data_IF_577042294168
#
_entry.id   IF_577042294168
#
_cell.length_a   1.000
_cell.length_b   1.000
_cell.length_c   1.000
_cell.angle_alpha   90.00
_cell.angle_beta   90.00
_cell.angle_gamma   90.00
#
_symmetry.space_group_name_H-M   'P 1'
#
loop_
_entity.id
_entity.type
_entity.pdbx_description
1 polymer ?
#
# COMPACT_ATOMS: atom_id res chain seq x y z
N UNK A 1 8.09 -78.14 -33.95
CA UNK A 1 8.22 -79.02 -33.07
C UNK A 1 8.41 -78.12 -31.90
N UNK A 2 7.65 -77.98 -30.69
CA UNK A 2 7.79 -77.60 -29.35
C UNK A 2 8.18 -76.95 -28.78
N UNK A 3 7.96 -75.64 -28.22
CA UNK A 3 7.09 -76.32 -27.18
C UNK A 3 6.63 -74.61 -26.64
N UNK A 4 5.76 -74.12 -26.00
CA UNK A 4 4.52 -73.17 -25.31
C UNK A 4 5.30 -73.80 -23.95
N UNK A 5 6.01 -72.27 -23.16
CA UNK A 5 5.93 -71.92 -21.96
C UNK A 5 5.11 -70.01 -21.45
N UNK A 6 4.37 -70.48 -21.20
CA UNK A 6 3.58 -69.39 -20.48
C UNK A 6 4.02 -68.15 -19.64
N UNK A 7 3.66 -66.47 -19.93
CA UNK A 7 3.54 -65.80 -19.09
C UNK A 7 3.18 -65.79 -17.38
N UNK A 8 3.73 -65.10 -16.77
CA UNK A 8 3.52 -64.03 -16.20
C UNK A 8 3.68 -62.66 -15.88
N UNK A 9 3.20 -61.67 -17.02
CA UNK A 9 2.83 -60.08 -16.58
C UNK A 9 2.55 -59.86 -14.67
N UNK A 10 3.50 -59.13 -14.30
CA UNK A 10 2.97 -58.97 -12.83
C UNK A 10 4.63 -58.40 -12.25
N UNK A 11 4.60 -57.09 -12.85
CA UNK A 11 4.94 -55.95 -11.67
C UNK A 11 5.49 -54.72 -12.10
N UNK A 12 4.59 -53.73 -12.07
CA UNK A 12 4.42 -52.72 -12.53
C UNK A 12 3.52 -52.07 -11.39
N UNK A 13 2.65 -52.45 -10.79
CA UNK A 13 1.37 -51.22 -10.13
C UNK A 13 1.23 -51.82 -8.38
N UNK A 14 2.51 -52.68 -7.83
CA UNK A 14 2.64 -52.06 -6.18
C UNK A 14 2.78 -51.22 -5.05
N UNK A 15 3.80 -50.51 -6.18
CA UNK A 15 4.79 -49.91 -5.63
C UNK A 15 4.55 -47.92 -5.56
N UNK A 16 3.56 -47.80 -5.76
CA UNK A 16 3.35 -46.03 -6.47
C UNK A 16 2.04 -45.63 -4.95
N UNK A 17 1.12 -46.29 -4.17
CA UNK A 17 0.75 -45.69 -3.32
C UNK A 17 1.47 -45.38 -1.91
N UNK A 18 2.25 -46.28 -1.48
CA UNK A 18 3.61 -45.57 -0.21
C UNK A 18 3.77 -44.56 0.29
N UNK A 19 4.79 -44.29 -1.43
CA UNK A 19 5.40 -43.49 -1.82
C UNK A 19 4.97 -42.04 -1.94
N UNK A 20 3.39 -42.14 -2.06
CA UNK A 20 3.29 -40.73 -2.60
C UNK A 20 2.83 -40.05 -0.44
N UNK A 21 1.98 -40.80 0.10
CA UNK A 21 1.91 -40.49 1.31
C UNK A 21 2.87 -39.91 2.30
N UNK A 22 4.23 -40.64 1.91
CA UNK A 22 5.45 -40.07 2.70
C UNK A 22 5.94 -38.54 1.83
N UNK A 23 6.18 -38.36 0.72
CA UNK A 23 6.36 -37.10 0.67
C UNK A 23 5.38 -36.30 0.68
N UNK A 24 3.86 -36.17 0.99
CA UNK A 24 3.27 -35.72 1.47
C UNK A 24 3.21 -34.82 2.44
N UNK A 25 4.05 -35.96 3.42
CA UNK A 25 4.06 -35.47 5.31
C UNK A 25 5.05 -34.95 5.30
N UNK A 26 6.00 -34.83 4.42
CA UNK A 26 7.52 -34.11 4.49
C UNK A 26 7.43 -32.51 3.98
N UNK A 27 6.28 -32.63 2.96
CA UNK A 27 6.02 -31.33 2.70
C UNK A 27 5.17 -30.52 3.30
N UNK A 28 4.08 -31.57 4.08
CA UNK A 28 3.30 -30.89 5.28
C UNK A 28 4.07 -30.43 6.45
N UNK A 29 4.83 -31.12 6.75
CA UNK A 29 5.52 -30.80 8.25
C UNK A 29 6.66 -29.86 7.65
N UNK A 30 7.04 -29.20 6.58
CA UNK A 30 8.00 -28.38 6.29
C UNK A 30 7.30 -27.47 6.32
N UNK A 31 6.19 -26.86 5.54
CA UNK A 31 5.57 -25.96 5.86
C UNK A 31 4.95 -25.62 7.40
N UNK A 32 4.24 -26.13 8.05
CA UNK A 32 3.74 -26.19 9.03
C UNK A 32 4.87 -25.52 10.19
N UNK A 33 6.14 -26.09 9.84
CA UNK A 33 7.26 -25.81 10.22
C UNK A 33 7.88 -24.42 10.15
N UNK A 34 7.50 -23.76 8.68
CA UNK A 34 7.87 -22.68 8.06
C UNK A 34 6.87 -21.29 8.84
N UNK A 35 5.69 -21.56 8.76
CA UNK A 35 4.58 -20.86 9.20
C UNK A 35 4.27 -20.40 10.64
N UNK A 36 4.95 -21.85 11.40
CA UNK A 36 5.02 -21.31 12.83
C UNK A 36 6.30 -20.38 13.64
N UNK A 37 7.79 -20.18 12.72
CA UNK A 37 8.50 -19.53 12.66
C UNK A 37 8.30 -17.98 12.20
N UNK A 38 7.21 -17.84 11.97
CA UNK A 38 7.02 -16.28 11.34
C UNK A 38 5.82 -15.42 12.24
N UNK A 39 6.42 -15.06 13.56
CA UNK A 39 5.90 -14.27 14.45
C UNK A 39 5.23 -13.24 13.83
N UNK A 40 4.26 -12.57 14.30
CA UNK A 40 3.48 -11.43 13.64
C UNK A 40 4.86 -10.34 14.34
N UNK A 41 4.88 -8.97 13.05
CA UNK A 41 5.65 -8.38 12.86
C UNK A 41 5.08 -7.39 14.28
N UNK A 42 5.74 -6.51 14.52
CA UNK A 42 5.40 -5.46 15.56
C UNK A 42 4.89 -4.35 14.50
N UNK A 43 3.53 -4.16 14.89
CA UNK A 43 3.24 -2.78 13.84
C UNK A 43 4.08 -1.90 14.44
N UNK A 44 4.94 -1.46 13.82
CA UNK A 44 5.61 0.07 13.99
C UNK A 44 4.86 0.69 13.51
N UNK A 45 4.53 1.94 15.21
CA UNK A 45 4.00 3.03 15.06
C UNK A 45 5.01 3.34 14.31
N UNK A 46 4.51 4.26 13.53
CA UNK A 46 6.00 4.39 12.43
C UNK A 46 5.71 6.32 12.78
N UNK A 47 6.90 6.23 13.64
CA UNK A 47 7.48 7.74 14.51
C UNK A 47 8.23 8.72 12.80
N UNK A 48 7.55 9.40 12.65
CA UNK A 48 7.62 10.22 11.96
C UNK A 48 9.06 10.76 11.46
N UNK A 49 9.75 10.54 10.50
CA UNK A 49 10.92 10.68 10.45
C UNK A 49 11.33 12.22 10.61
N UNK A 50 12.65 12.51 11.45
CA UNK A 50 12.91 14.07 12.15
C UNK A 50 12.52 15.14 10.75
N UNK A 51 12.67 14.86 9.88
CA UNK A 51 12.05 16.12 8.36
C UNK A 51 11.02 15.99 8.46
N UNK A 52 9.99 14.76 8.49
CA UNK A 52 8.45 14.80 8.50
C UNK A 52 7.91 15.17 9.08
N UNK A 53 8.43 15.14 10.68
CA UNK A 53 7.66 15.31 11.69
C UNK A 53 8.02 17.57 12.08
N UNK A 54 9.04 18.11 11.52
CA UNK A 54 9.13 19.18 11.42
C UNK A 54 8.51 19.78 10.27
N UNK A 55 7.90 19.34 9.04
CA UNK A 55 7.08 19.33 8.30
C UNK A 55 5.93 19.88 8.89
N UNK A 56 5.37 18.56 9.31
CA UNK A 56 4.14 19.08 9.91
C UNK A 56 4.38 19.61 10.94
N UNK A 57 4.85 20.05 11.69
CA UNK A 57 4.79 21.27 12.68
C UNK A 57 4.66 22.74 11.57
N UNK A 58 5.79 22.78 10.76
CA UNK A 58 4.75 23.80 10.11
C UNK A 58 3.86 24.00 8.96
N UNK A 59 3.70 23.00 8.95
CA UNK A 59 1.73 22.64 8.07
C UNK A 59 1.09 23.19 8.97
N UNK A 60 0.81 22.77 9.97
CA UNK A 60 -0.17 23.08 11.35
C UNK A 60 0.51 24.11 12.38
N UNK A 61 1.29 25.30 12.08
CA UNK A 61 1.43 26.05 12.67
C UNK A 61 0.44 27.52 12.08
N UNK A 62 -0.50 27.84 13.11
CA UNK A 62 -1.19 29.14 13.16
C UNK A 62 -0.15 30.20 12.90
N UNK A 63 0.50 30.26 13.76
CA UNK A 63 1.51 31.52 13.97
C UNK A 63 2.20 31.81 12.27
N UNK A 64 2.63 30.66 11.37
CA UNK A 64 3.20 31.06 10.84
C UNK A 64 2.54 32.00 9.72
N UNK A 65 3.30 32.82 9.09
CA UNK A 65 3.01 33.26 7.69
C UNK A 65 2.56 32.75 6.52
N UNK A 66 3.03 31.43 6.46
CA UNK A 66 2.37 30.54 5.70
C UNK A 66 1.38 29.33 5.81
N UNK A 67 0.57 29.66 7.16
CA UNK A 67 -0.43 28.72 7.45
C UNK A 67 -1.10 27.64 6.60
N UNK A 68 -0.71 26.38 5.98
CA UNK A 68 -1.44 25.67 5.02
C UNK A 68 -2.47 24.91 5.46
N UNK A 69 -2.52 24.60 6.96
CA UNK A 69 -3.55 24.22 7.42
C UNK A 69 -4.55 24.81 8.00
N UNK A 70 -4.86 26.17 7.10
CA UNK A 70 -6.12 27.53 7.38
C UNK A 70 -6.80 26.55 6.33
N UNK A 71 -6.34 26.25 4.83
CA UNK A 71 -6.65 25.87 3.53
C UNK A 71 -6.93 24.48 3.18
N UNK A 72 -6.04 23.77 3.74
CA UNK A 72 -5.72 22.03 3.18
C UNK A 72 -5.59 21.28 4.69
N UNK A 73 -6.44 20.06 4.30
CA UNK A 73 -6.30 19.11 4.88
C UNK A 73 -5.52 18.24 5.20
N UNK A 74 -4.35 17.58 6.13
CA UNK A 74 -3.35 16.49 5.97
C UNK A 74 -3.82 15.68 7.27
N UNK A 75 -3.86 14.33 7.03
CA UNK A 75 -4.06 13.46 8.36
C UNK A 75 -5.52 14.14 9.09
N UNK A 76 -6.76 13.98 8.41
CA UNK A 76 -7.68 14.82 9.19
C UNK A 76 -7.70 15.90 10.38
N UNK A 77 -5.92 16.77 10.07
CA UNK A 77 -6.32 18.19 10.67
C UNK A 77 -6.04 19.05 9.60
N UNK A 78 -6.62 20.51 9.41
CA UNK A 78 -6.94 21.54 9.23
C UNK A 78 -8.04 21.19 8.38
N UNK A 79 -8.23 22.14 7.26
CA UNK A 79 -9.96 22.17 6.87
C UNK A 79 -9.61 21.97 5.13
N UNK A 80 -10.83 21.48 4.58
CA UNK A 80 -10.98 21.34 3.79
C UNK A 80 -11.34 22.28 2.09
N UNK A 81 -11.03 23.29 2.97
CA UNK A 81 -11.53 24.75 1.30
C UNK A 81 -10.56 24.10 -0.01
N UNK A 82 -9.46 23.85 0.43
CA UNK A 82 -8.60 23.96 -0.64
C UNK A 82 -8.53 22.73 -0.59
N UNK A 83 -7.64 22.15 -2.11
CA UNK A 83 -7.62 20.61 -3.04
C UNK A 83 -6.78 19.75 -1.79
N UNK A 84 -6.87 18.82 -1.91
CA UNK A 84 -6.90 17.29 -0.62
C UNK A 84 -5.11 17.06 -1.86
N UNK A 85 -3.76 17.22 -0.63
CA UNK A 85 -2.94 17.21 -0.78
C UNK A 85 -1.91 16.23 -0.60
N UNK A 86 -3.20 15.40 0.33
CA UNK A 86 -2.25 13.45 -0.07
C UNK A 86 -2.52 12.80 -1.04
N UNK A 87 -2.98 13.44 -2.45
CA UNK A 87 -2.92 12.77 -3.72
C UNK A 87 -1.76 13.41 -4.59
N UNK A 88 -1.28 14.45 -3.78
CA UNK A 88 0.33 14.98 -4.47
C UNK A 88 1.47 14.25 -4.24
N UNK A 89 1.27 13.37 -3.54
CA UNK A 89 2.38 12.13 -2.93
C UNK A 89 3.55 11.27 -4.28
N UNK A 90 2.51 11.57 -4.99
CA UNK A 90 3.51 10.68 -6.41
C UNK A 90 3.88 11.84 -7.09
N UNK A 91 4.50 13.31 -6.55
CA UNK A 91 4.91 14.56 -7.14
C UNK A 91 6.23 14.29 -6.85
N UNK A 92 7.30 14.71 -7.53
CA UNK A 92 8.54 15.07 -7.45
C UNK A 92 9.03 15.98 -6.45
N UNK A 93 9.60 16.19 -5.25
CA UNK A 93 9.91 17.34 -3.97
C UNK A 93 9.94 18.49 -5.32
N UNK A 94 10.71 18.47 -6.21
CA UNK A 94 10.65 19.66 -7.25
C UNK A 94 9.93 20.11 -7.41
N UNK A 95 8.69 19.50 -8.15
CA UNK A 95 7.44 19.76 -8.56
C UNK A 95 7.05 20.59 -7.57
N UNK A 96 6.71 19.58 -6.23
CA UNK A 96 5.69 20.61 -5.09
C UNK A 96 6.40 21.93 -4.93
N UNK A 97 7.75 21.63 -4.76
CA UNK A 97 8.50 23.29 -4.30
C UNK A 97 8.14 23.91 -5.68
N UNK A 98 7.90 23.95 -6.55
CA UNK A 98 7.98 25.02 -8.13
C UNK A 98 6.24 25.16 -7.73
N UNK A 99 5.34 24.27 -6.94
CA UNK A 99 3.67 24.67 -6.97
C UNK A 99 3.92 25.51 -5.54
N UNK A 100 4.69 25.48 -4.73
CA UNK A 100 4.36 26.35 -3.76
C UNK A 100 4.87 27.79 -3.50
N UNK A 101 6.09 27.77 -4.65
CA UNK A 101 6.93 29.01 -5.21
C UNK A 101 5.79 29.56 -6.35
N UNK A 102 4.56 29.22 -6.70
CA UNK A 102 4.29 29.61 -8.25
C UNK A 102 2.90 30.73 -7.57
N UNK A 103 3.34 31.97 -7.90
CA UNK A 103 2.31 33.17 -8.02
C UNK A 103 1.48 33.06 -8.14
N UNK A 104 0.56 31.99 -8.96
CA UNK A 104 -0.73 31.80 -9.52
C UNK A 104 -1.84 32.05 -8.44
N UNK A 105 -1.91 31.79 -6.93
CA UNK A 105 -2.69 31.95 -6.28
C UNK A 105 -2.08 33.45 -5.68
N UNK A 106 -1.17 34.38 -5.71
CA UNK A 106 -1.08 35.98 -5.78
C UNK A 106 -2.50 36.74 -5.86
N UNK A 107 -2.98 37.07 -7.07
CA UNK A 107 -4.25 37.37 -7.60
C UNK A 107 -5.21 36.27 -7.59
N UNK A 108 -5.70 36.20 -6.49
CA UNK A 108 -7.15 35.71 -7.08
C UNK A 108 -8.42 36.47 -6.92
N UNK A 109 -8.54 36.40 -7.73
CA UNK A 109 -9.70 37.54 -8.28
C UNK A 109 -10.92 36.96 -7.77
N UNK A 110 -11.83 37.59 -6.95
CA UNK A 110 -13.23 36.83 -6.60
C UNK A 110 -14.28 37.06 -8.23
N UNK A 111 -14.17 35.95 -9.29
CA UNK A 111 -14.86 36.06 -10.08
C UNK A 111 -16.56 35.65 -9.62
N UNK A 112 -17.06 36.44 -9.89
CA UNK A 112 -18.45 36.36 -9.89
C UNK A 112 -19.03 35.19 -11.30
N UNK A 113 -18.71 33.98 -10.79
CA UNK A 113 -18.94 32.98 -12.35
C UNK A 113 -21.13 32.78 -12.14
N UNK A 114 -21.35 32.97 -13.44
CA UNK A 114 -22.86 33.20 -13.72
C UNK A 114 -22.99 31.32 -13.83
N UNK A 115 -22.62 30.78 -12.83
CA UNK A 115 -22.95 29.15 -13.20
C UNK A 115 -23.93 29.30 -11.84
N UNK A 116 -25.03 28.74 -12.19
CA UNK A 116 -25.87 28.83 -11.35
C UNK A 116 -25.53 27.26 -10.61
N UNK A 117 -24.52 26.99 -9.57
CA UNK A 117 -24.78 25.59 -9.17
C UNK A 117 -25.88 25.32 -8.62
N UNK A 118 -26.56 23.96 -9.05
CA UNK A 118 -27.48 23.41 -8.66
C UNK A 118 -27.66 22.93 -7.21
N UNK A 119 -27.79 23.17 -6.44
CA UNK A 119 -27.52 22.28 -5.13
C UNK A 119 -28.82 21.38 -4.85
N UNK A 120 -28.11 20.14 -5.57
CA UNK A 120 -28.89 19.10 -5.16
C UNK A 120 -28.19 18.01 -4.06
N UNK A 121 -29.00 18.15 -2.84
CA UNK A 121 -29.34 17.23 -1.87
C UNK A 121 -27.96 16.88 -1.06
#
# INVERSE_FOLDING_TARGET
MRCMVERPVLSFERNTRAECAIRRRIMTGFWLFMVMAAGPAPAADAKLPPQAARGQAFFLDETAARHCGSCHALAHKGTAVGPDLTRLAHLSARAIVSAIRATRTQYVLNVKHRVSWNARS
#
